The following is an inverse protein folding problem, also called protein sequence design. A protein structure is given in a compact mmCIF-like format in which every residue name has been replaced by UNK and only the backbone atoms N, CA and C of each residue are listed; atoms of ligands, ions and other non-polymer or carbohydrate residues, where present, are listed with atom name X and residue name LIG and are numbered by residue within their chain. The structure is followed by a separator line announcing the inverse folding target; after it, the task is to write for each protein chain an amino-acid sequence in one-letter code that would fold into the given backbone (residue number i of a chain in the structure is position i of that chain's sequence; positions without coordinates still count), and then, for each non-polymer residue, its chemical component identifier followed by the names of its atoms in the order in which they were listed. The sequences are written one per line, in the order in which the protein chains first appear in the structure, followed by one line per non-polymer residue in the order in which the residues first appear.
data_IF_762621884379
#
_entry.id   IF_762621884379
#
_cell.length_a   1.000
_cell.length_b   1.000
_cell.length_c   1.000
_cell.angle_alpha   90.00
_cell.angle_beta   90.00
_cell.angle_gamma   90.00
#
_symmetry.space_group_name_H-M   'P 1'
#
loop_
_entity.id
_entity.type
_entity.pdbx_description
1 polymer ?
#
# COMPACT_ATOMS: atom_id res chain seq x y z
N UNK A 1 51.34 -28.30 -45.62
CA UNK A 1 50.59 -29.31 -45.68
C UNK A 1 49.46 -29.36 -44.95
N UNK A 2 49.32 -28.11 -44.30
CA UNK A 2 48.00 -27.91 -43.00
C UNK A 2 47.19 -26.96 -43.11
N UNK A 3 47.58 -26.17 -44.05
CA UNK A 3 46.59 -24.81 -45.22
C UNK A 3 45.66 -25.28 -45.96
N UNK A 4 46.16 -26.47 -45.90
CA UNK A 4 44.98 -26.77 -47.51
C UNK A 4 43.91 -27.33 -46.76
N UNK A 5 44.07 -28.23 -45.79
CA UNK A 5 42.80 -29.12 -44.74
C UNK A 5 41.43 -27.99 -44.19
N UNK A 6 42.22 -26.71 -43.43
CA UNK A 6 41.54 -25.84 -43.08
C UNK A 6 40.47 -24.94 -44.23
N UNK A 7 41.13 -24.68 -45.42
CA UNK A 7 40.38 -24.15 -46.41
C UNK A 7 39.26 -25.35 -47.20
N UNK A 8 39.59 -26.35 -46.82
CA UNK A 8 38.69 -27.46 -47.31
C UNK A 8 37.13 -27.56 -46.73
N UNK A 9 37.87 -27.22 -45.00
CA UNK A 9 37.01 -27.77 -43.68
C UNK A 9 35.78 -26.43 -44.48
N UNK A 10 36.54 -25.07 -44.64
CA UNK A 10 35.73 -24.01 -44.57
C UNK A 10 34.52 -24.09 -45.90
N UNK A 11 35.40 -24.37 -47.11
CA UNK A 11 34.72 -24.38 -48.24
C UNK A 11 33.27 -25.55 -48.13
N UNK A 12 33.51 -26.22 -46.96
CA UNK A 12 32.41 -27.71 -46.82
C UNK A 12 30.87 -26.84 -45.62
N UNK A 13 32.11 -26.21 -44.55
CA UNK A 13 30.85 -25.10 -43.53
C UNK A 13 30.27 -24.24 -44.59
N UNK A 14 31.19 -23.55 -45.37
CA UNK A 14 30.25 -22.45 -46.17
C UNK A 14 29.00 -22.51 -47.20
N UNK A 15 29.19 -24.44 -47.70
CA UNK A 15 28.35 -25.17 -48.66
C UNK A 15 26.91 -25.31 -48.18
N UNK A 16 27.46 -25.95 -46.66
CA UNK A 16 26.50 -26.72 -46.17
C UNK A 16 25.65 -25.30 -46.00
N UNK A 17 26.49 -24.43 -44.93
CA UNK A 17 25.33 -23.28 -45.05
C UNK A 17 24.52 -22.40 -45.98
N UNK A 18 25.02 -22.76 -47.09
CA UNK A 18 24.72 -21.89 -48.47
C UNK A 18 23.74 -22.91 -48.74
N UNK A 19 23.39 -24.00 -48.34
CA UNK A 19 22.37 -25.35 -48.87
C UNK A 19 21.31 -24.88 -47.36
N UNK A 20 21.30 -25.12 -46.37
CA UNK A 20 20.42 -24.74 -45.63
C UNK A 20 19.68 -23.20 -45.85
N UNK A 21 18.42 -23.73 -46.20
CA UNK A 21 17.46 -22.17 -46.57
C UNK A 21 17.20 -21.75 -44.94
N UNK A 22 17.89 -20.31 -44.87
CA UNK A 22 17.88 -19.56 -44.08
C UNK A 22 16.74 -19.39 -43.22
N UNK A 23 16.15 -20.25 -42.59
CA UNK A 23 14.82 -20.52 -41.40
C UNK A 23 14.48 -19.00 -40.73
N UNK A 24 13.77 -18.03 -41.93
CA UNK A 24 13.66 -16.76 -41.37
C UNK A 24 11.84 -16.88 -39.99
N UNK A 25 13.00 -16.02 -39.50
CA UNK A 25 12.01 -16.45 -38.02
C UNK A 25 10.40 -16.10 -38.84
N UNK A 26 9.45 -16.85 -38.04
CA UNK A 26 8.17 -16.82 -38.29
C UNK A 26 7.80 -14.74 -38.02
N UNK A 27 6.69 -14.13 -39.30
CA UNK A 27 6.53 -13.04 -39.11
C UNK A 27 6.22 -12.24 -37.30
N UNK A 28 5.64 -13.15 -36.57
CA UNK A 28 5.58 -12.81 -35.37
C UNK A 28 6.40 -13.24 -34.52
N UNK A 29 7.50 -13.40 -34.92
CA UNK A 29 8.69 -14.00 -33.73
C UNK A 29 8.87 -12.77 -32.72
N UNK A 30 9.16 -12.02 -33.38
CA UNK A 30 9.78 -10.53 -32.51
C UNK A 30 8.43 -10.28 -31.47
N UNK A 31 7.24 -10.13 -32.19
CA UNK A 31 6.27 -9.67 -31.32
C UNK A 31 5.49 -10.70 -30.45
N UNK A 32 6.09 -11.93 -30.62
CA UNK A 32 6.01 -13.24 -29.52
C UNK A 32 6.73 -12.91 -28.63
N UNK A 33 8.22 -12.75 -28.57
CA UNK A 33 8.99 -12.51 -27.66
C UNK A 33 9.18 -11.52 -27.10
N UNK A 34 8.80 -10.71 -27.65
CA UNK A 34 8.36 -9.13 -27.25
C UNK A 34 7.84 -9.14 -26.00
N UNK A 35 6.34 -10.00 -26.41
CA UNK A 35 5.05 -10.59 -25.76
C UNK A 35 5.68 -11.19 -24.89
N UNK A 36 6.44 -11.85 -24.62
CA UNK A 36 6.79 -12.71 -23.43
C UNK A 36 7.63 -11.80 -22.50
N UNK A 37 8.47 -10.92 -23.08
CA UNK A 37 9.44 -10.35 -22.16
C UNK A 37 8.60 -9.30 -21.38
N UNK A 38 7.43 -8.46 -21.87
CA UNK A 38 6.84 -7.57 -21.51
C UNK A 38 6.04 -8.71 -20.28
N UNK A 39 5.70 -9.11 -20.44
CA UNK A 39 4.41 -9.74 -19.50
C UNK A 39 5.63 -10.47 -18.32
N UNK A 40 6.48 -10.42 -18.44
CA UNK A 40 7.74 -11.42 -17.34
C UNK A 40 7.87 -10.06 -16.86
N UNK A 41 8.26 -8.88 -17.54
CA UNK A 41 8.43 -7.52 -16.87
C UNK A 41 7.46 -7.25 -16.16
N UNK A 42 6.30 -6.99 -16.87
CA UNK A 42 5.18 -6.68 -16.24
C UNK A 42 4.67 -7.74 -14.53
N UNK A 43 5.28 -8.86 -14.56
CA UNK A 43 4.48 -9.65 -13.35
C UNK A 43 6.38 -9.69 -12.75
N UNK A 44 7.47 -9.28 -12.75
CA UNK A 44 8.51 -8.59 -12.21
C UNK A 44 8.37 -6.72 -11.72
N UNK A 45 7.85 -6.19 -12.75
CA UNK A 45 7.42 -4.74 -12.01
C UNK A 45 6.62 -5.10 -10.68
N UNK A 46 7.81 -4.34 -9.45
CA UNK A 46 7.14 -4.60 -8.42
C UNK A 46 6.12 -4.08 -8.30
N UNK A 47 5.52 -5.46 -7.39
CA UNK A 47 4.01 -4.52 -7.84
C UNK A 47 4.04 -4.03 -6.20
N UNK A 48 3.54 -2.37 -6.20
CA UNK A 48 3.27 -1.46 -5.39
C UNK A 48 2.28 -1.94 -4.57
N UNK A 49 3.23 -2.83 -3.43
CA UNK A 49 2.00 -3.70 -2.55
C UNK A 49 2.33 -2.44 -1.18
N UNK A 50 0.75 -2.03 -0.81
CA UNK A 50 0.77 -1.06 -0.07
C UNK A 50 1.16 -0.93 1.05
N UNK A 51 1.91 -0.48 1.33
CA UNK A 51 2.78 -0.55 2.93
C UNK A 51 1.74 -0.77 4.19
N UNK A 52 0.28 -0.53 4.03
CA UNK A 52 -0.53 -0.82 4.64
C UNK A 52 -2.00 -1.42 3.69
N UNK A 53 -2.08 -2.37 3.74
CA UNK A 53 -3.34 -2.74 2.92
C UNK A 53 -4.92 -2.14 3.83
N UNK A 54 -5.32 -2.47 2.54
CA UNK A 54 -6.51 -1.38 3.12
C UNK A 54 -7.36 -1.90 3.83
N UNK A 55 -8.01 -3.12 4.20
CA UNK A 55 -8.68 -3.07 5.38
C UNK A 55 -8.04 -2.60 7.17
N UNK A 56 -6.64 -2.50 6.87
CA UNK A 56 -6.26 -2.35 7.90
C UNK A 56 -6.47 -0.54 8.45
N UNK A 57 -6.26 -0.04 7.33
CA UNK A 57 -7.38 1.41 7.10
C UNK A 57 -8.71 1.59 7.70
N UNK A 58 -9.04 0.84 7.24
CA UNK A 58 -10.88 1.10 7.91
C UNK A 58 -10.76 0.40 9.44
N UNK A 59 -9.82 -0.51 10.05
CA UNK A 59 -9.47 -0.94 11.47
C UNK A 59 -9.20 0.27 11.85
N UNK A 60 -7.64 1.08 11.38
CA UNK A 60 -7.81 2.14 12.25
C UNK A 60 -8.42 3.18 12.59
N UNK A 61 -9.33 3.41 11.46
CA UNK A 61 -10.10 4.65 11.51
C UNK A 61 -11.32 4.26 12.48
N UNK A 62 -11.82 2.69 12.27
CA UNK A 62 -12.89 2.19 13.33
C UNK A 62 -12.46 2.53 15.09
N UNK A 63 -11.25 2.36 15.08
CA UNK A 63 -10.40 2.50 16.00
C UNK A 63 -9.91 3.44 16.58
N UNK A 64 -10.08 4.18 16.03
CA UNK A 64 -9.92 5.89 16.07
C UNK A 64 -11.08 6.64 16.64
N UNK A 65 -12.37 6.04 15.84
CA UNK A 65 -13.59 6.62 15.99
C UNK A 65 -14.41 5.97 17.37
N UNK A 66 -13.97 4.63 17.80
CA UNK A 66 -14.71 4.57 19.02
C UNK A 66 -13.71 4.90 20.23
N UNK A 67 -12.28 5.63 20.08
CA UNK A 67 -11.52 6.35 21.22
C UNK A 67 -12.36 7.40 20.82
N UNK A 68 -12.27 8.27 20.08
CA UNK A 68 -13.44 9.61 20.01
C UNK A 68 -14.59 9.80 20.61
N UNK A 69 -15.87 8.17 20.39
CA UNK A 69 -16.77 8.06 20.92
C UNK A 69 -16.53 7.78 22.05
N UNK A 70 -15.87 7.47 22.62
CA UNK A 70 -15.58 6.88 24.16
C UNK A 70 -14.93 8.49 25.29
N UNK A 71 -14.04 9.33 24.58
CA UNK A 71 -13.89 10.65 24.50
C UNK A 71 -15.24 11.25 25.21
N UNK A 72 -15.61 11.67 24.09
CA UNK A 72 -17.17 12.38 23.55
C UNK A 72 -18.23 11.98 24.71
N UNK A 73 -18.24 10.83 24.56
CA UNK A 73 -19.30 10.09 25.98
C UNK A 73 -18.91 9.62 27.07
N UNK A 74 -17.81 9.16 27.63
CA UNK A 74 -17.20 8.38 28.48
C UNK A 74 -16.64 9.59 29.18
N UNK A 75 -16.97 10.61 29.53
CA UNK A 75 -16.49 12.08 30.60
C UNK A 75 -17.39 13.00 30.77
N UNK A 76 -17.58 12.70 32.68
CA UNK A 76 -18.64 13.31 32.99
C UNK A 76 -18.10 15.34 32.74
N UNK A 77 -18.45 15.44 32.07
CA UNK A 77 -18.90 17.12 31.80
C UNK A 77 -19.63 17.53 32.70
N UNK A 78 -18.62 18.20 33.37
CA UNK A 78 -18.57 19.84 33.94
C UNK A 78 -19.51 20.49 32.76
N UNK A 79 -20.44 21.03 33.21
CA UNK A 79 -21.44 21.78 32.42
C UNK A 79 -20.99 22.35 30.76
N UNK A 80 -21.50 22.08 30.29
CA UNK A 80 -20.71 22.70 28.75
C UNK A 80 -21.33 23.41 28.02
N UNK A 81 -22.43 24.44 28.05
CA UNK A 81 -23.77 24.91 27.65
C UNK A 81 -23.92 24.68 25.87
N UNK A 82 -22.95 24.20 24.95
CA UNK A 82 -23.34 23.86 23.98
C UNK A 82 -23.37 22.66 23.19
N UNK A 83 -23.20 21.71 24.49
CA UNK A 83 -23.89 20.40 24.16
C UNK A 83 -24.64 19.63 24.73
N UNK A 84 -25.91 19.60 25.00
CA UNK A 84 -26.40 19.16 26.03
C UNK A 84 -26.66 17.74 26.92
N UNK A 85 -25.86 17.50 27.83
CA UNK A 85 -25.85 16.02 28.19
C UNK A 85 -26.58 15.30 27.69
N UNK A 86 -25.54 14.48 27.04
CA UNK A 86 -26.67 13.25 26.68
C UNK A 86 -26.22 11.69 27.77
N UNK A 87 -27.51 11.55 28.39
CA UNK A 87 -27.24 10.43 30.08
C UNK A 87 -26.37 9.67 29.37
N UNK A 88 -25.20 8.78 29.82
CA UNK A 88 -23.88 8.71 30.15
C UNK A 88 -23.67 7.77 30.81
N UNK A 89 -25.03 7.38 31.47
CA UNK A 89 -24.67 6.10 32.87
C UNK A 89 -24.37 4.65 32.56
N UNK A 90 -25.17 4.57 31.14
CA UNK A 90 -24.98 3.14 30.63
C UNK A 90 -23.44 2.60 30.09
N UNK A 91 -22.41 3.71 29.34
CA UNK A 91 -21.69 3.55 29.39
C UNK A 91 -20.17 3.41 30.15
N UNK A 92 -20.58 4.08 31.57
CA UNK A 92 -19.74 3.82 32.70
C UNK A 92 -19.37 2.89 33.27
N UNK A 93 -20.09 2.17 33.37
CA UNK A 93 -20.04 0.40 34.39
C UNK A 93 -19.11 -0.25 33.92
N UNK A 94 -18.05 0.17 32.86
CA UNK A 94 -17.42 -1.02 32.56
C UNK A 94 -15.67 -0.65 33.78
N UNK A 95 -15.16 -2.08 33.78
CA UNK A 95 -13.80 -1.85 34.45
C UNK A 95 -12.38 -1.30 34.09
N UNK A 96 -12.89 -0.94 32.42
CA UNK A 96 -11.60 -0.39 31.69
C UNK A 96 -11.49 1.33 32.39
N UNK A 97 -13.30 1.60 32.31
CA UNK A 97 -12.96 3.04 32.97
C UNK A 97 -12.86 3.30 34.22
N UNK A 98 -13.18 2.47 35.21
CA UNK A 98 -12.71 2.31 36.66
C UNK A 98 -11.39 2.59 36.76
N UNK A 99 -10.14 1.36 35.37
CA UNK A 99 -9.13 1.81 36.04
C UNK A 99 -8.30 3.21 35.71
N UNK A 100 -9.06 3.68 34.49
CA UNK A 100 -8.54 5.01 34.04
C UNK A 100 -9.30 6.00 34.50
N UNK A 101 -10.21 6.12 35.21
CA UNK A 101 -10.65 7.38 36.28
C UNK A 101 -9.51 7.91 36.68
N UNK A 102 -7.98 7.48 37.90
CA UNK A 102 -7.32 8.01 38.07
C UNK A 102 -6.85 8.50 37.64
N UNK A 103 -7.04 9.09 36.15
CA UNK A 103 -6.30 10.15 35.25
C UNK A 103 -7.20 11.30 34.60
N UNK A 104 -6.94 12.37 35.98
CA UNK A 104 -7.98 13.63 35.47
C UNK A 104 -7.13 14.50 34.31
N UNK A 105 -7.89 14.35 33.18
CA UNK A 105 -7.35 15.53 31.94
C UNK A 105 -8.44 16.43 32.15
N UNK A 106 -7.54 17.60 32.10
CA UNK A 106 -8.03 19.03 31.69
C UNK A 106 -8.86 19.05 30.27
N UNK A 107 -10.12 19.57 30.50
CA UNK A 107 -10.85 19.75 29.43
C UNK A 107 -10.20 20.68 27.85
N UNK A 108 -9.56 21.36 28.01
CA UNK A 108 -8.54 21.57 27.23
C UNK A 108 -7.61 20.82 26.58
N UNK A 109 -7.03 19.99 27.06
CA UNK A 109 -6.14 18.79 26.72
C UNK A 109 -6.94 17.51 25.92
N UNK A 110 -8.11 17.26 26.64
CA UNK A 110 -9.18 16.50 25.78
C UNK A 110 -9.34 17.05 24.56
N UNK A 111 -9.67 18.44 24.55
CA UNK A 111 -10.42 18.64 23.10
C UNK A 111 -8.90 19.16 21.74
N UNK A 112 -7.91 19.44 22.77
CA UNK A 112 -7.14 19.78 21.72
C UNK A 112 -6.27 18.24 21.24
N UNK A 113 -6.43 16.89 21.96
CA UNK A 113 -5.99 15.40 22.02
C UNK A 113 -6.88 15.72 20.66
N UNK A 114 -8.39 15.29 20.42
CA UNK A 114 -9.37 15.16 19.92
C UNK A 114 -8.85 15.79 18.30
N UNK A 115 -8.89 17.01 18.50
CA UNK A 115 -8.39 17.93 17.21
C UNK A 115 -7.01 17.77 16.65
N UNK A 116 -6.07 17.22 17.23
CA UNK A 116 -5.03 16.71 16.82
C UNK A 116 -4.93 15.22 16.35
N UNK A 117 -6.34 14.40 16.59
CA UNK A 117 -6.30 13.19 16.53
C UNK A 117 -7.45 13.32 14.99
N UNK A 118 -8.25 14.23 14.82
CA UNK A 118 -8.86 14.89 13.86
C UNK A 118 -8.12 14.92 12.50
N UNK A 119 -7.12 16.03 13.34
CA UNK A 119 -5.86 16.47 11.41
C UNK A 119 -5.34 15.45 11.61
N UNK A 120 -4.94 14.19 12.20
CA UNK A 120 -4.01 13.21 11.99
C UNK A 120 -4.81 12.42 10.67
N UNK A 121 -5.80 12.03 11.17
CA UNK A 121 -6.84 11.33 10.51
C UNK A 121 -6.43 11.76 9.15
N UNK A 122 -7.04 13.10 8.73
CA UNK A 122 -7.40 13.95 7.64
C UNK A 122 -5.95 14.12 6.62
N UNK A 123 -4.66 14.07 7.28
CA UNK A 123 -3.12 14.47 6.99
C UNK A 123 -2.99 13.21 6.42
N UNK A 124 -2.93 12.14 7.00
CA UNK A 124 -2.61 10.67 6.69
C UNK A 124 -3.05 10.05 5.03
N UNK A 125 -4.52 10.18 4.62
CA UNK A 125 -4.33 9.51 3.95
C UNK A 125 -4.59 10.66 2.53
N UNK A 126 -4.61 12.27 2.96
CA UNK A 126 -3.61 13.12 2.13
C UNK A 126 -2.38 13.50 1.53
N UNK A 127 -1.48 12.44 2.76
CA UNK A 127 -0.15 12.24 2.21
C UNK A 127 0.19 10.96 1.37
N UNK A 128 -0.80 9.98 1.81
CA UNK A 128 -0.92 8.48 1.01
C UNK A 128 -0.80 9.01 -0.65
N UNK A 129 -2.16 9.74 -0.50
CA UNK A 129 -2.77 9.66 -2.16
C UNK A 129 -1.48 11.34 -2.74
N UNK A 130 -1.33 11.69 -2.07
CA UNK A 130 0.41 12.32 -2.44
C UNK A 130 1.34 11.55 -3.30
N UNK A 131 1.71 10.81 -2.62
CA UNK A 131 2.70 9.70 -3.08
C UNK A 131 2.50 8.71 -3.80
N UNK A 132 1.30 8.23 -3.73
CA UNK A 132 0.05 6.94 -4.75
C UNK A 132 0.15 8.15 -5.99
N UNK A 133 0.29 9.55 -6.32
CA UNK A 133 0.22 10.01 -7.50
C UNK A 133 1.55 10.45 -8.16
N UNK A 134 2.78 10.02 -7.60
CA UNK A 134 4.18 10.58 -7.68
C UNK A 134 4.99 10.00 -7.52
N UNK A 135 5.10 8.65 -7.96
CA UNK A 135 6.06 7.55 -8.59
C UNK A 135 5.88 7.21 -9.79
#
# INVERSE_FOLDING_TARGET
MKDHKDKELEKLVNKLMQHETLKTPSQDFTDNVIRHIKTLEDKKATAYKPLIPKPIWALLAACFVGIFLFLVFGTPSQESTWMPAMNTDVLYDNQLTKALSGVKFSSITMYAFVFFALMLGIQIPLLKRYYEKGL
#
